data_IF_035322567306
#
_entry.id   IF_035322567306
#
_cell.length_a   1.000
_cell.length_b   1.000
_cell.length_c   1.000
_cell.angle_alpha   90.00
_cell.angle_beta   90.00
_cell.angle_gamma   90.00
#
_symmetry.space_group_name_H-M   'P 1'
#
loop_
_entity.id
_entity.type
_entity.pdbx_description
1 polymer ?
#
# COMPACT_ATOMS: atom_id res chain seq x y z
N UNK A 1 -2.01 -48.64 0.02
CA UNK A 1 -1.91 -47.44 -0.06
C UNK A 1 -0.63 -46.66 -0.36
N UNK A 2 -0.62 -45.31 -1.14
CA UNK A 2 0.32 -44.97 -0.93
C UNK A 2 1.52 -44.75 -0.03
N UNK A 3 2.67 -44.47 0.19
CA UNK A 3 3.64 -43.99 1.10
C UNK A 3 3.44 -42.77 1.32
N UNK A 4 3.37 -41.97 2.38
CA UNK A 4 3.42 -40.33 2.71
C UNK A 4 3.92 -39.93 3.99
N UNK A 5 5.19 -39.00 3.26
CA UNK A 5 5.83 -38.16 4.98
C UNK A 5 5.67 -36.77 4.58
N UNK A 6 5.44 -36.00 5.82
CA UNK A 6 5.31 -34.98 5.69
C UNK A 6 6.38 -34.03 6.51
N UNK A 7 7.58 -33.33 6.48
CA UNK A 7 7.70 -32.24 7.69
C UNK A 7 7.67 -30.80 7.46
N UNK A 8 6.58 -30.58 8.38
CA UNK A 8 6.82 -28.94 8.24
C UNK A 8 7.22 -28.22 9.27
N UNK A 9 7.56 -26.75 8.68
CA UNK A 9 8.42 -26.01 9.47
C UNK A 9 7.58 -24.95 9.35
N UNK A 10 7.03 -24.63 10.98
CA UNK A 10 6.73 -23.15 11.18
C UNK A 10 7.79 -21.94 10.95
N UNK A 11 7.54 -21.05 10.79
CA UNK A 11 8.82 -20.05 11.31
C UNK A 11 8.77 -19.51 12.24
N UNK A 12 9.79 -18.84 13.27
CA UNK A 12 9.87 -18.69 14.40
C UNK A 12 8.68 -17.26 14.67
N UNK A 13 7.98 -16.42 13.73
CA UNK A 13 7.64 -14.92 13.88
C UNK A 13 5.75 -15.89 13.59
N UNK A 14 5.12 -15.31 15.00
CA UNK A 14 4.09 -15.46 15.11
C UNK A 14 2.89 -14.97 14.00
N UNK A 15 3.27 -14.14 13.23
CA UNK A 15 2.91 -13.76 12.13
C UNK A 15 3.87 -13.43 11.07
N UNK A 16 3.77 -13.63 9.59
CA UNK A 16 4.84 -13.12 8.97
C UNK A 16 6.04 -14.03 8.43
N UNK A 17 6.29 -15.13 9.47
CA UNK A 17 7.51 -16.00 9.14
C UNK A 17 7.20 -16.73 7.97
N UNK A 18 8.10 -17.49 7.58
CA UNK A 18 8.23 -17.93 6.07
C UNK A 18 7.72 -19.60 6.61
N UNK A 19 6.71 -20.41 6.05
CA UNK A 19 6.08 -21.45 6.21
C UNK A 19 6.64 -22.35 5.11
N UNK A 20 6.63 -23.15 5.32
CA UNK A 20 7.16 -24.52 4.00
C UNK A 20 7.04 -25.57 4.85
N UNK A 21 6.05 -26.87 4.05
CA UNK A 21 6.06 -28.36 3.99
C UNK A 21 6.72 -29.40 2.69
N UNK A 22 7.63 -29.77 3.44
CA UNK A 22 7.86 -31.28 2.96
C UNK A 22 7.54 -32.07 2.72
N UNK A 23 6.77 -32.70 1.11
CA UNK A 23 5.46 -33.85 1.28
C UNK A 23 6.16 -34.67 0.54
N UNK A 24 6.43 -35.66 0.63
CA UNK A 24 6.60 -36.88 -0.36
C UNK A 24 6.01 -38.31 -0.26
N UNK A 25 5.25 -38.37 -1.49
CA UNK A 25 4.38 -38.89 -2.02
C UNK A 25 5.40 -40.86 -2.91
N UNK A 26 5.27 -41.59 -2.20
CA UNK A 26 5.14 -42.62 -2.76
C UNK A 26 4.76 -43.30 -3.47
N UNK A 27 4.63 -44.77 -4.39
CA UNK A 27 4.03 -45.79 -4.67
C UNK A 27 3.53 -46.45 -3.40
N UNK A 28 4.81 -46.88 -2.66
CA UNK A 28 5.08 -47.97 -1.68
C UNK A 28 5.58 -46.83 -0.42
N UNK A 29 5.25 -47.29 0.88
CA UNK A 29 6.07 -46.74 2.24
C UNK A 29 7.33 -47.14 2.35
N UNK A 30 7.78 -48.30 2.11
CA UNK A 30 9.46 -48.52 1.84
C UNK A 30 10.40 -47.49 1.14
N UNK A 31 9.61 -47.11 -0.28
CA UNK A 31 10.33 -46.29 -0.79
C UNK A 31 10.40 -44.79 -0.37
N UNK A 32 10.26 -44.63 0.56
CA UNK A 32 10.41 -43.27 1.57
C UNK A 32 11.65 -43.26 2.86
N UNK A 33 12.57 -42.47 2.19
CA UNK A 33 14.02 -43.06 3.32
C UNK A 33 14.45 -42.22 4.62
N UNK A 34 13.56 -40.58 3.43
CA UNK A 34 14.00 -39.65 4.53
C UNK A 34 12.44 -38.46 4.61
N UNK A 35 12.24 -37.58 5.54
CA UNK A 35 10.86 -36.88 5.19
C UNK A 35 11.56 -36.02 4.75
N UNK A 36 12.73 -35.33 4.99
CA UNK A 36 13.31 -33.90 3.60
C UNK A 36 13.39 -34.08 2.82
N UNK A 37 12.77 -33.15 1.89
CA UNK A 37 12.88 -33.22 0.54
C UNK A 37 14.84 -32.59 0.57
N UNK A 38 15.09 -33.63 -0.58
CA UNK A 38 17.31 -33.18 -0.75
C UNK A 38 16.75 -31.58 -1.66
N UNK A 39 18.06 -31.65 -1.70
CA UNK A 39 18.61 -30.29 -2.63
C UNK A 39 18.27 -30.47 -3.84
N UNK A 40 17.70 -30.08 -4.92
CA UNK A 40 17.32 -30.09 -6.23
C UNK A 40 16.41 -31.23 -6.80
N UNK A 41 16.21 -31.76 -5.31
CA UNK A 41 15.53 -33.19 -5.19
C UNK A 41 13.73 -32.95 -5.69
N UNK A 42 13.04 -31.46 -5.58
CA UNK A 42 11.47 -31.09 -5.52
C UNK A 42 11.25 -31.52 -7.07
N UNK A 43 10.50 -32.69 -7.19
CA UNK A 43 9.62 -32.51 -8.79
C UNK A 43 8.45 -31.66 -8.93
N UNK A 44 7.98 -30.98 -8.12
CA UNK A 44 6.79 -29.66 -7.77
C UNK A 44 7.18 -28.97 -6.44
N UNK A 45 6.62 -27.43 -6.88
CA UNK A 45 7.01 -26.18 -5.60
C UNK A 45 5.53 -25.76 -6.04
N UNK A 46 4.69 -26.03 -4.73
CA UNK A 46 3.28 -25.01 -5.02
C UNK A 46 3.63 -23.68 -3.69
N UNK A 47 4.15 -22.76 -4.38
CA UNK A 47 3.83 -21.71 -3.82
C UNK A 47 2.80 -20.79 -3.82
N UNK A 48 2.43 -20.78 -2.36
CA UNK A 48 1.20 -19.80 -1.80
C UNK A 48 1.74 -18.13 -1.44
N UNK A 49 2.73 -17.94 -1.56
CA UNK A 49 3.23 -17.05 -1.39
C UNK A 49 4.88 -16.08 -1.76
N UNK A 50 5.17 -15.08 -2.51
CA UNK A 50 5.98 -15.59 -3.46
C UNK A 50 7.57 -15.45 -2.77
N UNK A 51 7.21 -14.67 -1.66
CA UNK A 51 8.69 -14.64 -0.91
C UNK A 51 8.88 -15.70 -0.36
N UNK A 52 8.44 -16.22 0.22
CA UNK A 52 8.76 -17.58 0.56
C UNK A 52 9.39 -18.78 -0.51
N UNK A 53 8.41 -18.58 -1.49
CA UNK A 53 8.69 -19.81 -2.79
C UNK A 53 10.37 -19.09 -3.46
N UNK A 54 10.37 -17.89 -3.51
CA UNK A 54 11.68 -17.30 -4.24
C UNK A 54 12.64 -17.46 -2.76
N UNK A 55 12.47 -17.68 -1.65
CA UNK A 55 13.62 -17.83 -0.68
C UNK A 55 14.33 -19.19 -0.85
N UNK A 56 15.74 -18.81 -0.20
CA UNK A 56 16.65 -20.22 -0.46
C UNK A 56 16.41 -21.21 0.36
N UNK A 57 15.91 -21.17 1.09
CA UNK A 57 14.94 -23.21 1.39
C UNK A 57 14.82 -23.82 0.08
N UNK A 58 13.29 -22.81 -0.27
CA UNK A 58 12.50 -23.25 -1.37
C UNK A 58 13.44 -22.83 -2.80
N UNK A 59 14.35 -22.63 -3.27
CA UNK A 59 15.28 -22.62 -3.84
C UNK A 59 16.27 -23.88 -4.36
N UNK A 60 16.74 -24.27 -3.20
CA UNK A 60 17.72 -25.40 -3.18
C UNK A 60 16.67 -26.72 -2.98
N UNK A 61 15.66 -26.93 -3.03
CA UNK A 61 14.95 -28.13 -3.54
C UNK A 61 14.96 -28.07 -4.77
N UNK A 62 14.99 -26.97 -5.68
CA UNK A 62 14.25 -26.74 -7.14
C UNK A 62 15.69 -27.24 -7.74
N UNK A 63 15.60 -27.80 -8.77
CA UNK A 63 16.63 -28.02 -9.87
C UNK A 63 16.00 -27.87 -11.42
N UNK A 64 16.88 -27.01 -12.21
CA UNK A 64 16.95 -26.82 -13.37
C UNK A 64 16.16 -27.75 -14.75
N UNK A 65 15.29 -27.39 -15.51
CA UNK A 65 14.64 -28.19 -16.23
C UNK A 65 14.03 -29.61 -15.49
N UNK A 66 13.58 -29.57 -14.52
CA UNK A 66 13.15 -30.81 -13.83
C UNK A 66 11.52 -30.21 -12.61
N UNK A 67 12.22 -29.67 -11.73
CA UNK A 67 11.04 -29.12 -10.90
C UNK A 67 10.13 -28.56 -11.91
N UNK A 68 8.59 -28.14 -11.38
CA UNK A 68 7.33 -27.78 -12.31
C UNK A 68 7.27 -26.59 -10.56
N UNK A 69 6.92 -25.49 -11.20
CA UNK A 69 6.29 -24.58 -10.11
C UNK A 69 5.03 -23.79 -10.26
N UNK A 70 4.23 -23.56 -9.23
CA UNK A 70 3.15 -23.11 -10.01
C UNK A 70 3.43 -21.87 -8.10
N UNK A 71 3.30 -20.73 -8.89
CA UNK A 71 3.56 -19.53 -7.48
C UNK A 71 2.48 -18.40 -7.78
N UNK A 72 1.54 -18.01 -6.57
CA UNK A 72 0.96 -17.03 -6.44
C UNK A 72 2.12 -15.84 -6.29
N UNK A 73 1.95 -15.11 -7.46
CA UNK A 73 2.84 -13.49 -7.14
C UNK A 73 2.20 -12.63 -6.27
N UNK A 74 0.88 -12.73 -6.14
CA UNK A 74 0.21 -11.49 -5.08
C UNK A 74 1.34 -11.12 -3.95
N UNK A 75 1.56 -9.85 -3.69
CA UNK A 75 2.40 -8.62 -3.22
C UNK A 75 1.85 -8.62 -1.49
N UNK A 76 2.37 -9.60 -0.87
CA UNK A 76 2.59 -9.46 0.78
C UNK A 76 3.03 -8.41 1.47
N UNK A 77 2.36 -7.84 2.37
CA UNK A 77 2.91 -7.30 3.34
C UNK A 77 4.29 -7.66 4.51
N UNK A 78 5.62 -7.84 3.70
CA UNK A 78 6.51 -8.17 4.02
C UNK A 78 7.13 -7.69 5.53
N UNK A 79 8.10 -8.49 6.53
CA UNK A 79 8.32 -7.69 7.21
C UNK A 79 9.39 -6.85 7.02
N UNK A 80 9.63 -6.33 6.13
CA UNK A 80 10.72 -5.42 5.31
C UNK A 80 9.82 -3.55 5.68
N UNK A 81 8.52 -4.28 4.79
CA UNK A 81 7.70 -2.96 5.00
C UNK A 81 7.40 -2.08 6.17
N UNK A 82 6.99 -3.50 7.42
CA UNK A 82 6.75 -3.02 8.64
C UNK A 82 8.24 -2.08 9.16
N UNK A 83 9.52 -2.80 9.18
CA UNK A 83 10.75 -2.54 9.46
C UNK A 83 11.14 -0.92 8.74
N UNK A 84 10.67 -0.39 7.98
CA UNK A 84 10.76 0.09 6.54
C UNK A 84 10.07 2.07 7.03
N UNK A 85 8.41 1.57 7.07
CA UNK A 85 7.94 2.39 7.90
C UNK A 85 7.90 3.04 9.08
N UNK A 86 8.40 1.80 9.96
CA UNK A 86 8.69 2.46 11.36
C UNK A 86 10.14 2.81 11.78
N UNK A 87 10.99 3.01 10.63
CA UNK A 87 11.99 3.35 10.97
C UNK A 87 12.05 4.95 10.12
N UNK A 88 11.44 5.27 8.66
CA UNK A 88 10.43 6.47 8.39
C UNK A 88 9.82 7.18 9.49
N UNK A 89 8.87 6.69 10.37
CA UNK A 89 7.83 7.23 11.17
C UNK A 89 8.79 7.47 12.41
N UNK A 90 10.11 7.02 13.19
CA UNK A 90 10.83 7.08 13.82
C UNK A 90 11.94 8.25 13.57
N UNK A 91 12.40 8.73 12.17
CA UNK A 91 13.28 9.69 11.56
C UNK A 91 12.42 10.95 11.32
N UNK A 92 11.64 10.48 10.59
CA UNK A 92 10.33 11.47 9.90
C UNK A 92 11.46 12.18 8.31
N UNK A 93 12.45 10.85 8.09
CA UNK A 93 12.96 11.61 6.80
C UNK A 93 12.53 10.61 5.61
N UNK A 94 11.97 10.85 4.80
CA UNK A 94 11.43 9.92 3.84
C UNK A 94 12.82 9.81 2.47
N UNK A 95 13.12 10.97 2.78
CA UNK A 95 14.82 10.12 1.71
C UNK A 95 15.70 9.80 2.18
N UNK A 96 15.87 9.73 3.61
CA UNK A 96 16.77 8.51 3.84
C UNK A 96 16.59 7.40 4.15
N UNK A 97 14.86 6.85 4.22
CA UNK A 97 14.25 6.00 4.45
C UNK A 97 13.03 6.07 2.91
N UNK A 98 13.07 5.63 2.04
CA UNK A 98 12.43 5.41 1.05
C UNK A 98 11.40 4.38 1.47
N UNK A 99 10.28 4.65 0.40
CA UNK A 99 9.11 3.63 0.46
C UNK A 99 9.50 1.98 0.35
N UNK A 100 9.35 1.17 0.66
CA UNK A 100 9.98 -0.02 0.41
C UNK A 100 9.15 -0.36 -0.25
N UNK A 101 9.78 -1.06 -1.69
CA UNK A 101 9.47 -1.56 -2.76
C UNK A 101 9.40 -3.09 -2.85
N UNK A 102 8.10 -4.01 -3.05
CA UNK A 102 8.16 -5.42 -3.00
C UNK A 102 8.63 -5.42 -4.79
N UNK A 103 9.80 -6.30 -4.28
CA UNK A 103 10.76 -6.99 -5.86
C UNK A 103 9.73 -7.86 -6.30
N UNK A 104 8.51 -8.17 -6.73
CA UNK A 104 8.22 -8.90 -7.23
C UNK A 104 9.37 -9.57 -8.38
N UNK A 105 9.06 -8.82 -9.46
CA UNK A 105 10.08 -8.78 -10.56
C UNK A 105 11.28 -9.84 -10.84
N UNK A 106 11.94 -9.27 -9.58
CA UNK A 106 13.48 -9.93 -9.02
C UNK A 106 12.90 -11.60 -8.61
N UNK A 107 11.81 -11.45 -7.80
CA UNK A 107 11.79 -12.69 -7.30
C UNK A 107 10.74 -13.58 -8.18
N UNK A 108 9.82 -13.53 -9.22
CA UNK A 108 9.84 -14.43 -10.17
C UNK A 108 10.82 -14.59 -10.97
N UNK A 109 11.89 -14.02 -11.48
CA UNK A 109 13.07 -14.01 -12.15
C UNK A 109 14.11 -14.79 -11.27
N UNK A 110 14.04 -14.88 -10.57
CA UNK A 110 14.78 -15.69 -9.46
C UNK A 110 14.18 -17.22 -9.35
N UNK A 111 12.57 -17.91 -9.03
CA UNK A 111 12.39 -18.27 -9.48
C UNK A 111 12.18 -19.34 -11.04
N UNK A 112 11.93 -18.50 -11.85
CA UNK A 112 12.38 -18.85 -13.10
C UNK A 112 13.79 -18.92 -13.79
N UNK A 113 14.83 -18.62 -13.31
CA UNK A 113 16.57 -19.07 -13.24
C UNK A 113 16.62 -19.80 -12.55
N UNK A 114 15.84 -20.98 -11.16
CA UNK A 114 15.87 -21.88 -10.89
C UNK A 114 15.37 -23.07 -11.15
N UNK A 115 14.14 -22.95 -12.16
CA UNK A 115 13.62 -24.08 -13.02
C UNK A 115 13.81 -24.36 -14.39
N UNK A 116 14.02 -22.86 -15.14
CA UNK A 116 13.79 -22.86 -16.13
C UNK A 116 12.62 -21.31 -16.75
N UNK A 117 12.43 -21.09 -17.18
CA UNK A 117 10.93 -19.85 -17.70
C UNK A 117 9.97 -20.76 -18.04
N UNK A 118 9.75 -22.12 -18.88
CA UNK A 118 9.10 -23.07 -19.34
C UNK A 118 8.59 -24.10 -18.17
N UNK A 119 8.97 -24.03 -17.06
CA UNK A 119 8.49 -24.98 -15.74
C UNK A 119 8.05 -23.93 -14.40
N UNK A 120 7.80 -23.15 -15.27
CA UNK A 120 6.88 -21.95 -13.67
C UNK A 120 6.04 -21.08 -14.68
N UNK A 121 4.74 -21.04 -13.57
CA UNK A 121 3.65 -20.71 -14.02
C UNK A 121 3.61 -19.77 -12.53
N UNK A 122 2.66 -18.76 -13.05
CA UNK A 122 2.60 -17.43 -12.05
C UNK A 122 1.37 -17.28 -11.72
N UNK A 123 0.33 -16.68 -10.47
CA UNK A 123 -1.25 -16.60 -10.63
C UNK A 123 -1.48 -15.83 -9.98
N UNK A 124 -2.65 -14.64 -9.89
CA UNK A 124 -2.85 -13.71 -9.04
C UNK A 124 -4.03 -14.40 -7.44
N UNK A 125 -3.51 -15.64 -7.13
CA UNK A 125 -4.79 -16.85 -6.77
C UNK A 125 -5.44 -16.18 -5.47
N UNK A 126 -4.36 -14.96 -4.91
CA UNK A 126 -4.69 -14.39 -3.68
C UNK A 126 -5.81 -13.81 -3.86
N UNK A 127 -5.83 -12.48 -5.42
CA UNK A 127 -6.74 -12.21 -5.50
C UNK A 127 -7.88 -12.44 -6.28
N UNK A 128 -7.89 -13.95 -7.05
CA UNK A 128 -8.68 -14.34 -7.43
C UNK A 128 -9.40 -15.01 -6.51
N UNK A 129 -9.15 -15.32 -5.59
CA UNK A 129 -9.69 -16.42 -4.29
C UNK A 129 -10.67 -15.54 -3.41
N UNK A 130 -10.05 -14.12 -2.97
CA UNK A 130 -10.79 -13.12 -2.27
C UNK A 130 -11.56 -12.71 -2.84
N UNK A 131 -11.98 -12.18 -4.57
CA UNK A 131 -12.66 -11.99 -5.30
C UNK A 131 -13.89 -12.69 -5.31
N UNK A 132 -13.59 -13.99 -5.90
CA UNK A 132 -14.12 -15.14 -6.17
C UNK A 132 -15.03 -15.56 -4.80
N UNK A 133 -14.59 -15.78 -3.60
CA UNK A 133 -14.54 -16.18 -1.99
C UNK A 133 -14.94 -15.68 -1.01
N UNK A 134 -14.63 -14.25 -1.07
CA UNK A 134 -14.50 -13.24 0.00
C UNK A 134 -13.26 -13.09 0.58
N UNK A 135 -12.50 -14.66 1.01
CA UNK A 135 -11.78 -14.55 1.50
C UNK A 135 -10.03 -14.99 1.29
N UNK A 136 -9.27 -14.45 1.30
CA UNK A 136 -7.46 -15.02 0.96
C UNK A 136 -7.38 -16.20 1.58
N UNK A 137 -7.59 -16.68 2.90
CA UNK A 137 -7.92 -17.98 3.80
C UNK A 137 -7.92 -19.09 2.23
N UNK A 138 -8.71 -18.81 1.27
CA UNK A 138 -8.76 -19.78 0.10
C UNK A 138 -7.92 -20.20 -0.91
N UNK A 139 -6.89 -19.15 -0.51
CA UNK A 139 -5.79 -19.18 -1.70
C UNK A 139 -4.87 -20.61 -1.47
N UNK A 140 -4.71 -21.33 -0.49
CA UNK A 140 -3.69 -22.14 -0.51
C UNK A 140 -4.46 -23.24 -1.19
N UNK A 141 -5.78 -23.63 -0.63
CA UNK A 141 -6.85 -24.31 -1.36
C UNK A 141 -6.85 -24.21 -2.73
N UNK A 142 -7.37 -23.16 -3.56
CA UNK A 142 -7.30 -22.48 -4.75
C UNK A 142 -6.13 -22.64 -5.62
N UNK A 143 -4.72 -22.71 -4.34
CA UNK A 143 -3.20 -23.37 -5.19
C UNK A 143 -2.90 -24.42 -5.67
N UNK A 144 -3.59 -25.22 -4.53
CA UNK A 144 -3.44 -27.10 -4.94
C UNK A 144 -4.52 -27.58 -5.45
N UNK A 145 -5.72 -26.32 -6.01
CA UNK A 145 -6.28 -27.11 -6.98
C UNK A 145 -5.96 -27.04 -8.53
N UNK A 146 -4.90 -25.58 -8.58
CA UNK A 146 -4.28 -25.26 -9.86
C UNK A 146 -3.29 -26.33 -10.04
N UNK A 147 -2.71 -26.42 -9.54
CA UNK A 147 -1.02 -27.54 -9.34
C UNK A 147 -2.02 -28.80 -9.49
N UNK A 148 -3.20 -29.52 -8.93
CA UNK A 148 -3.53 -31.06 -9.36
C UNK A 148 -4.18 -30.87 -10.79
N UNK A 149 -4.49 -29.70 -11.15
CA UNK A 149 -5.04 -29.72 -12.94
C UNK A 149 -3.60 -29.43 -13.79
N UNK A 150 -2.69 -28.86 -13.15
CA UNK A 150 -1.37 -28.92 -14.02
C UNK A 150 -0.74 -30.21 -13.92
N UNK A 151 -1.24 -31.06 -13.04
CA UNK A 151 -0.87 -32.57 -13.07
C UNK A 151 0.70 -32.69 -12.13
N UNK A 152 0.78 -32.00 -11.15
CA UNK A 152 1.84 -31.94 -10.04
C UNK A 152 1.64 -32.65 -8.48
N UNK A 153 0.16 -32.68 -8.64
CA UNK A 153 -0.57 -33.72 -7.54
C UNK A 153 -0.66 -35.23 -7.54
N UNK A 154 0.06 -36.23 -7.13
CA UNK A 154 -0.20 -37.32 -7.68
C UNK A 154 -1.22 -38.19 -7.16
N UNK A 155 -2.35 -37.53 -6.62
CA UNK A 155 -3.28 -37.56 -5.87
C UNK A 155 -4.75 -37.98 -6.77
N UNK A 156 -5.85 -38.81 -6.64
CA UNK A 156 -7.11 -38.89 -7.63
C UNK A 156 -7.74 -37.73 -6.62
N UNK A 157 -8.39 -36.93 -7.25
CA UNK A 157 -9.67 -36.09 -7.34
C UNK A 157 -11.02 -36.56 -6.03
N UNK A 158 -11.14 -37.27 -5.89
CA UNK A 158 -12.36 -38.30 -4.85
C UNK A 158 -11.20 -38.16 -3.63
N UNK A 159 -9.97 -38.58 -3.61
CA UNK A 159 -8.96 -38.62 -2.34
C UNK A 159 -9.36 -37.19 -1.97
N UNK A 160 -8.50 -36.30 -2.63
CA UNK A 160 -8.41 -34.95 -2.47
C UNK A 160 -9.77 -34.06 -1.76
N UNK A 161 -10.69 -34.38 -2.57
CA UNK A 161 -12.09 -34.09 -2.07
C UNK A 161 -12.89 -34.45 -0.71
N UNK A 162 -12.44 -35.91 -0.32
CA UNK A 162 -12.38 -36.27 0.58
C UNK A 162 -11.74 -36.03 2.11
N UNK A 163 -10.57 -35.11 1.81
CA UNK A 163 -9.52 -35.05 2.75
C UNK A 163 -9.75 -33.42 2.87
N UNK A 164 -10.54 -32.73 2.23
CA UNK A 164 -11.00 -31.48 2.14
C UNK A 164 -12.76 -32.02 3.24
N UNK A 165 -13.36 -32.40 3.10
CA UNK A 165 -14.35 -32.81 4.13
C UNK A 165 -14.20 -33.57 5.23
N UNK A 166 -13.26 -34.16 5.47
CA UNK A 166 -12.40 -34.79 6.79
C UNK A 166 -11.60 -33.52 7.70
N UNK A 167 -10.89 -32.73 6.85
CA UNK A 167 -10.72 -31.27 7.92
C UNK A 167 -12.05 -30.61 8.52
N UNK A 168 -13.16 -30.85 7.87
CA UNK A 168 -14.59 -30.49 8.87
C UNK A 168 -14.62 -29.26 8.76
N UNK A 169 -13.42 -28.06 8.40
CA UNK A 169 -13.60 -26.51 8.78
C UNK A 169 -13.78 -25.75 7.46
N UNK A 170 -15.20 -25.50 7.12
CA UNK A 170 -15.69 -24.55 6.15
C UNK A 170 -15.82 -25.21 4.85
N UNK A 171 -16.40 -26.79 5.06
CA UNK A 171 -16.26 -27.80 3.94
C UNK A 171 -16.13 -27.23 2.27
N UNK A 172 -17.46 -26.97 2.48
CA UNK A 172 -18.10 -26.20 1.12
C UNK A 172 -17.31 -25.06 0.48
N UNK A 173 -16.98 -23.85 1.31
CA UNK A 173 -16.02 -23.22 0.60
C UNK A 173 -14.19 -23.30 0.20
N UNK A 174 -14.19 -24.77 1.20
CA UNK A 174 -12.98 -25.44 0.43
C UNK A 174 -12.96 -26.03 -0.67
N UNK A 175 -13.93 -27.00 -0.75
CA UNK A 175 -14.26 -27.67 -1.82
C UNK A 175 -14.25 -26.59 -3.64
N UNK A 176 -14.98 -25.60 -2.83
CA UNK A 176 -15.25 -24.49 -4.15
C UNK A 176 -14.14 -23.76 -4.33
N UNK A 177 -12.92 -23.20 -3.65
CA UNK A 177 -11.38 -22.71 -3.57
C UNK A 177 -10.93 -23.99 -4.24
N UNK A 178 -11.11 -24.95 -4.22
CA UNK A 178 -10.08 -26.05 -4.82
C UNK A 178 -11.23 -26.03 -6.44
N UNK A 179 -12.05 -25.93 -6.21
CA UNK A 179 -12.84 -26.32 -7.98
C UNK A 179 -12.20 -24.74 -8.59
N UNK A 180 -12.38 -23.70 -8.29
CA UNK A 180 -11.97 -22.37 -9.04
C UNK A 180 -10.57 -22.67 -9.29
N UNK A 181 -9.79 -23.04 -8.29
CA UNK A 181 -8.40 -23.02 -8.45
C UNK A 181 -7.87 -24.27 -9.99
N UNK A 182 -8.47 -25.03 -10.05
CA UNK A 182 -8.50 -26.07 -11.16
C UNK A 182 -9.10 -25.38 -12.73
N UNK A 183 -10.26 -24.61 -12.28
CA UNK A 183 -10.66 -23.96 -13.72
C UNK A 183 -10.01 -22.42 -14.50
N UNK A 184 -9.19 -22.37 -12.88
CA UNK A 184 -7.80 -20.99 -13.57
C UNK A 184 -7.13 -21.88 -13.80
N UNK A 185 -6.84 -23.22 -13.61
CA UNK A 185 -5.41 -23.38 -14.58
C UNK A 185 -5.84 -23.88 -15.57
N UNK A 186 -7.58 -24.44 -16.16
CA UNK A 186 -8.15 -24.70 -17.25
C UNK A 186 -8.22 -23.57 -18.22
N UNK A 187 -9.00 -22.81 -17.52
CA UNK A 187 -9.67 -21.84 -18.16
C UNK A 187 -9.52 -19.93 -17.59
N UNK A 188 -8.61 -19.63 -17.74
CA UNK A 188 -8.24 -18.92 -16.96
C UNK A 188 -9.37 -17.41 -17.40
N UNK A 189 -9.63 -17.28 -18.50
CA UNK A 189 -9.82 -16.15 -19.00
C UNK A 189 -11.65 -16.24 -18.26
N UNK A 190 -12.01 -17.50 -18.55
CA UNK A 190 -13.65 -17.48 -17.34
C UNK A 190 -13.79 -17.43 -16.32
N UNK A 191 -12.34 -17.60 -15.70
CA UNK A 191 -12.16 -17.35 -14.19
C UNK A 191 -12.05 -15.74 -13.92
N UNK A 192 -11.66 -14.91 -14.63
CA UNK A 192 -11.14 -13.56 -14.83
C UNK A 192 -12.52 -13.01 -14.98
N UNK A 193 -13.39 -13.26 -15.75
CA UNK A 193 -14.65 -12.80 -15.84
C UNK A 193 -15.84 -12.84 -14.68
N UNK A 194 -15.49 -14.18 -14.37
CA UNK A 194 -16.13 -14.14 -13.22
C UNK A 194 -15.78 -13.49 -11.98
N UNK A 195 -14.62 -13.50 -11.74
CA UNK A 195 -13.52 -12.50 -11.12
C UNK A 195 -13.98 -10.87 -11.16
N UNK A 196 -14.58 -10.42 -12.50
CA UNK A 196 -14.92 -9.28 -12.79
C UNK A 196 -15.98 -8.68 -11.53
N UNK A 197 -15.76 -7.41 -10.80
CA UNK A 197 -17.03 -6.98 -10.15
C UNK A 197 -18.16 -6.83 -11.12
N UNK A 198 -19.40 -7.44 -10.23
CA UNK A 198 -20.44 -6.79 -11.43
C UNK A 198 -20.95 -5.77 -11.37
N UNK A 199 -20.29 -5.16 -9.95
CA UNK A 199 -20.54 -3.28 -9.68
C UNK A 199 -19.40 -2.69 -10.78
N UNK A 200 -19.74 -1.73 -11.70
CA UNK A 200 -18.67 -0.95 -11.94
C UNK A 200 -17.72 0.03 -11.07
N UNK A 201 -16.67 -0.28 -11.39
CA UNK A 201 -15.60 1.08 -10.46
C UNK A 201 -16.52 1.75 -10.03
N UNK A 202 -16.35 2.12 -8.24
CA UNK A 202 -16.95 3.49 -8.30
C UNK A 202 -15.98 4.71 -8.91
N UNK A 203 -16.67 5.42 -9.08
CA UNK A 203 -16.40 6.75 -9.72
C UNK A 203 -14.75 7.55 -8.93
N UNK A 204 -14.82 7.49 -7.72
CA UNK A 204 -13.67 7.32 -6.97
C UNK A 204 -12.69 6.38 -7.03
N UNK A 205 -12.85 5.18 -7.59
CA UNK A 205 -11.49 4.38 -7.78
C UNK A 205 -10.94 4.44 -9.10
N UNK A 206 -11.77 5.65 -10.09
CA UNK A 206 -11.01 6.28 -11.29
C UNK A 206 -10.23 6.57 -11.82
N UNK A 207 -8.62 6.38 -11.82
CA UNK A 207 -7.69 7.11 -11.79
C UNK A 207 -7.64 8.48 -12.40
N UNK A 208 -7.47 9.81 -12.50
CA UNK A 208 -7.79 10.61 -13.96
C UNK A 208 -6.93 10.55 -14.47
N UNK A 209 -7.19 10.46 -15.88
CA UNK A 209 -5.88 10.47 -17.17
C UNK A 209 -5.64 11.68 -17.27
N UNK A 210 -5.92 12.88 -16.77
CA UNK A 210 -4.88 13.83 -17.65
C UNK A 210 -5.10 15.01 -16.36
N UNK A 211 -4.14 15.85 -15.78
CA UNK A 211 -4.09 16.97 -15.15
C UNK A 211 -4.89 17.79 -15.07
N UNK A 212 -5.97 18.37 -16.06
CA UNK A 212 -7.37 19.05 -16.39
C UNK A 212 -7.98 18.14 -14.95
N UNK A 213 -8.20 16.95 -15.42
CA UNK A 213 -9.20 16.01 -14.47
C UNK A 213 -8.52 15.82 -13.10
N UNK A 214 -7.44 15.89 -13.01
CA UNK A 214 -6.72 15.86 -11.28
C UNK A 214 -7.06 17.04 -10.72
N UNK A 215 -7.43 18.47 -11.51
CA UNK A 215 -7.89 19.38 -10.84
C UNK A 215 -8.72 19.89 -10.74
N UNK A 216 -10.00 19.13 -11.51
CA UNK A 216 -11.10 19.41 -11.19
C UNK A 216 -11.65 18.42 -10.74
N UNK A 217 -11.02 17.40 -10.11
CA UNK A 217 -11.59 16.53 -9.30
C UNK A 217 -11.00 17.30 -7.72
N UNK A 218 -10.09 17.49 -7.65
CA UNK A 218 -9.60 18.19 -6.44
C UNK A 218 -10.11 19.94 -5.73
N UNK A 219 -10.95 20.34 -7.09
CA UNK A 219 -11.67 21.81 -7.17
C UNK A 219 -13.03 21.20 -6.48
N UNK A 220 -13.38 20.31 -7.25
CA UNK A 220 -14.90 19.21 -6.91
C UNK A 220 -14.73 18.84 -4.88
N UNK A 221 -13.44 18.33 -5.32
CA UNK A 221 -13.08 17.61 -3.37
C UNK A 221 -13.72 18.81 -2.53
N UNK A 222 -12.53 20.00 -2.89
CA UNK A 222 -12.51 21.45 -1.68
C UNK A 222 -13.98 21.75 -2.05
N UNK A 223 -14.40 21.68 -2.39
CA UNK A 223 -16.25 22.21 -2.73
C UNK A 223 -17.12 21.38 -1.43
N UNK A 224 -16.61 20.32 -1.61
CA UNK A 224 -17.56 19.30 -0.74
C UNK A 224 -16.97 19.07 0.36
N UNK A 225 -15.34 19.52 0.87
CA UNK A 225 -14.64 19.34 2.21
C UNK A 225 -15.49 20.89 2.71
N UNK A 226 -15.34 21.66 2.02
CA UNK A 226 -15.89 23.45 2.74
C UNK A 226 -16.83 23.71 1.82
N UNK A 227 -16.50 24.52 0.68
CA UNK A 227 -17.28 25.41 0.02
C UNK A 227 -16.86 25.68 -1.53
N UNK A 228 -17.42 26.35 -2.03
CA UNK A 228 -17.05 27.05 -3.21
C UNK A 228 -15.94 28.23 -3.42
N UNK A 229 -16.14 28.88 -1.88
CA UNK A 229 -14.79 29.52 -1.98
C UNK A 229 -13.69 29.04 -2.06
N UNK A 230 -13.49 28.24 -1.04
CA UNK A 230 -12.52 27.55 -0.49
C UNK A 230 -11.90 26.54 -1.86
N UNK A 231 -12.37 26.01 -2.42
CA UNK A 231 -12.02 25.62 -4.30
C UNK A 231 -11.58 26.37 -5.03
N UNK A 232 -12.15 27.61 -5.16
CA UNK A 232 -11.47 29.01 -6.40
C UNK A 232 -9.94 29.15 -5.43
N UNK A 233 -9.96 29.45 -4.23
CA UNK A 233 -8.94 29.97 -3.75
C UNK A 233 -7.37 28.71 -3.99
N UNK A 234 -8.39 27.44 -3.86
CA UNK A 234 -7.42 26.17 -4.70
C UNK A 234 -6.93 26.33 -6.33
N UNK A 235 -7.94 26.67 -7.23
CA UNK A 235 -8.09 27.56 -8.48
C UNK A 235 -6.98 28.18 -8.82
N UNK A 236 -7.68 29.29 -8.11
CA UNK A 236 -6.50 30.46 -8.47
C UNK A 236 -5.09 30.01 -8.13
N UNK A 237 -4.59 29.76 -7.32
CA UNK A 237 -2.64 29.46 -7.32
C UNK A 237 -2.64 28.33 -8.03
N UNK A 238 -3.06 27.73 -8.41
CA UNK A 238 -2.93 26.39 -9.55
C UNK A 238 -2.84 27.47 -10.85
N UNK A 239 -3.76 27.66 -11.20
CA UNK A 239 -3.85 28.29 -12.73
C UNK A 239 -2.37 29.54 -13.01
N UNK A 240 -2.43 30.23 -11.77
CA UNK A 240 -1.16 31.38 -11.89
C UNK A 240 0.37 30.17 -11.71
N UNK A 241 -0.22 29.49 -11.26
CA UNK A 241 1.89 28.49 -11.27
C UNK A 241 1.51 28.22 -12.94
N UNK A 242 0.03 27.56 -13.69
CA UNK A 242 0.12 26.61 -14.95
C UNK A 242 0.63 28.29 -15.44
N UNK A 243 0.15 29.45 -15.50
CA UNK A 243 0.67 30.49 -16.68
C UNK A 243 1.80 30.67 -16.71
N UNK A 244 2.43 31.16 -15.27
CA UNK A 244 4.05 30.68 -15.29
C UNK A 244 4.63 30.08 -16.20
N UNK A 245 4.36 28.44 -15.34
CA UNK A 245 5.36 27.25 -15.51
C UNK A 245 5.31 27.28 -17.91
N UNK A 246 3.65 27.52 -18.44
CA UNK A 246 3.37 27.74 -19.57
C UNK A 246 4.59 28.68 -20.37
N UNK A 247 4.82 29.79 -19.79
CA UNK A 247 5.61 30.72 -20.21
C UNK A 247 7.26 30.14 -20.51
N UNK A 248 7.79 29.55 -19.67
CA UNK A 248 8.74 28.69 -20.00
C UNK A 248 8.91 28.02 -21.32
N UNK A 249 7.83 27.36 -21.93
CA UNK A 249 8.06 26.53 -23.31
C UNK A 249 7.82 25.11 -23.30
N UNK A 250 8.00 24.07 -22.02
CA UNK A 250 7.87 22.56 -21.91
C UNK A 250 6.21 22.63 -21.55
N UNK A 251 6.00 21.92 -22.00
CA UNK A 251 4.12 21.08 -22.46
C UNK A 251 3.58 20.22 -21.00
N UNK A 252 4.51 19.83 -20.53
CA UNK A 252 3.93 18.74 -19.72
C UNK A 252 3.82 19.08 -18.28
N UNK A 253 3.67 20.45 -17.78
CA UNK A 253 3.46 21.17 -16.82
C UNK A 253 4.02 21.03 -15.16
N UNK A 254 4.79 19.86 -14.85
CA UNK A 254 5.63 19.11 -13.64
C UNK A 254 5.72 20.06 -12.48
N UNK A 255 4.97 21.71 -12.52
CA UNK A 255 5.66 22.46 -11.44
C UNK A 255 3.89 22.32 -11.35
N UNK A 256 3.12 22.36 -11.96
CA UNK A 256 1.72 22.51 -12.01
C UNK A 256 0.80 21.46 -11.35
N UNK A 257 1.62 20.05 -11.98
CA UNK A 257 1.18 18.86 -11.29
C UNK A 257 1.85 18.90 -9.60
N UNK A 258 2.74 19.01 -9.50
CA UNK A 258 3.20 19.22 -7.87
C UNK A 258 2.44 20.14 -6.88
N UNK A 259 1.98 21.23 -7.68
CA UNK A 259 1.14 22.58 -6.89
C UNK A 259 0.05 22.08 -6.38
N UNK A 260 -0.47 21.49 -7.35
CA UNK A 260 -2.37 20.81 -7.68
C UNK A 260 -2.16 20.00 -6.14
N UNK A 261 -1.31 18.73 -6.43
CA UNK A 261 -0.79 17.70 -5.30
C UNK A 261 -0.98 18.06 -3.90
N UNK A 262 0.40 19.17 -3.89
CA UNK A 262 1.10 19.02 -2.65
C UNK A 262 -0.23 20.44 -2.16
N UNK A 263 -0.78 21.39 -2.58
CA UNK A 263 -1.56 22.00 -2.29
C UNK A 263 -3.06 21.72 -1.85
N UNK A 264 -3.67 20.43 -2.71
CA UNK A 264 -4.57 20.11 -2.06
C UNK A 264 -4.58 19.40 -1.00
N UNK A 265 -3.69 18.84 -1.06
CA UNK A 265 -3.46 18.22 0.84
C UNK A 265 -2.92 19.20 1.76
N UNK A 266 -2.31 20.33 1.54
CA UNK A 266 -2.19 20.82 2.72
C UNK A 266 -3.85 21.94 3.25
N UNK A 267 -4.38 21.82 1.91
CA UNK A 267 -6.06 22.40 2.07
C UNK A 267 -6.96 21.40 2.63
N UNK A 268 -6.65 20.32 1.96
CA UNK A 268 -7.85 19.17 2.45
C UNK A 268 -7.58 18.26 3.56
N UNK A 269 -7.05 19.19 4.79
CA UNK A 269 -6.50 18.19 5.86
C UNK A 269 -7.57 17.19 6.54
N UNK A 270 -7.29 16.07 6.74
CA UNK A 270 -8.09 14.71 7.37
C UNK A 270 -8.20 15.49 9.17
N UNK A 271 -9.01 16.53 9.18
CA UNK A 271 -9.93 17.10 10.44
C UNK A 271 -10.98 16.52 11.08
N UNK A 272 -11.34 16.62 11.91
CA UNK A 272 -12.51 16.28 13.11
C UNK A 272 -13.83 16.17 11.92
N UNK A 273 -14.23 17.51 11.55
CA UNK A 273 -15.06 17.64 10.44
C UNK A 273 -14.72 16.38 9.26
N UNK A 274 -14.04 16.21 8.62
CA UNK A 274 -13.53 15.05 7.67
C UNK A 274 -13.92 14.40 7.76
N UNK A 275 -13.26 13.74 9.07
CA UNK A 275 -13.44 12.61 9.72
C UNK A 275 -15.35 12.38 9.93
N UNK A 276 -15.73 12.89 10.47
CA UNK A 276 -17.00 13.31 10.53
C UNK A 276 -17.55 12.83 9.29
N UNK A 277 -17.45 13.75 8.08
CA UNK A 277 -17.96 13.34 6.66
C UNK A 277 -18.08 11.62 6.46
N UNK A 278 -16.76 11.42 6.47
CA UNK A 278 -16.47 9.63 5.65
C UNK A 278 -17.31 8.96 6.40
N UNK A 279 -17.56 9.29 8.00
CA UNK A 279 -18.11 8.00 8.33
C UNK A 279 -19.74 7.91 8.48
N UNK A 280 -20.32 9.43 8.13
CA UNK A 280 -21.70 9.42 7.87
C UNK A 280 -21.97 9.81 6.59
N UNK A 281 -21.10 9.57 5.50
CA UNK A 281 -21.72 9.36 4.38
C UNK A 281 -22.25 7.82 3.84
N UNK A 282 -23.50 8.22 2.60
CA UNK A 282 -24.01 7.09 2.72
C UNK A 282 -23.26 5.62 2.04
N UNK A 283 -22.35 6.04 1.36
CA UNK A 283 -21.39 4.50 0.95
C UNK A 283 -20.57 3.86 1.57
N UNK A 284 -20.22 4.66 3.32
CA UNK A 284 -19.62 4.06 4.57
C UNK A 284 -20.57 3.12 4.69
N UNK A 285 -21.27 3.37 5.25
CA UNK A 285 -22.73 2.38 6.57
C UNK A 285 -22.88 1.46 5.04
N UNK A 286 -24.07 1.75 3.96
CA UNK A 286 -24.07 0.87 2.72
C UNK A 286 -22.52 -0.52 2.52
N UNK A 287 -21.09 0.26 2.56
CA UNK A 287 -20.28 -0.98 2.55
C UNK A 287 -19.91 -1.90 3.77
N UNK A 288 -20.56 -1.36 4.82
CA UNK A 288 -20.48 -2.01 6.37
C UNK A 288 -21.49 -3.10 6.26
N UNK A 289 -22.65 -2.69 5.69
CA UNK A 289 -23.62 -3.92 5.29
C UNK A 289 -23.74 -4.52 4.39
N UNK A 290 -22.81 -4.13 3.22
CA UNK A 290 -22.37 -4.76 2.24
C UNK A 290 -21.65 -6.32 2.76
N UNK A 291 -20.64 -5.98 3.56
CA UNK A 291 -19.54 -6.84 4.31
C UNK A 291 -20.05 -7.70 5.29
N UNK A 292 -20.43 -6.95 6.47
CA UNK A 292 -21.23 -7.64 7.65
C UNK A 292 -22.69 -7.91 7.51
N UNK A 293 -22.99 -9.67 8.00
CA UNK A 293 -24.38 -10.02 8.13
C UNK A 293 -24.67 -9.98 9.51
N UNK A 294 -26.01 -9.86 9.34
CA UNK A 294 -26.48 -9.72 11.38
C UNK A 294 -26.65 -8.35 11.90
N UNK A 295 -26.45 -9.09 13.27
CA UNK A 295 -27.04 -7.87 13.81
C UNK A 295 -25.43 -7.20 14.32
N UNK A 296 -24.86 -6.95 13.73
CA UNK A 296 -23.47 -5.77 14.20
C UNK A 296 -24.14 -4.76 15.05
N UNK A 297 -22.74 -4.15 16.16
CA UNK A 297 -22.35 -2.61 16.64
C UNK A 297 -20.89 -2.33 16.17
N UNK A 298 -21.11 -1.02 15.72
CA UNK A 298 -20.25 0.18 15.26
C UNK A 298 -19.58 0.87 16.64
N UNK A 299 -18.38 0.34 16.75
CA UNK A 299 -17.61 0.44 18.26
C UNK A 299 -16.47 1.73 18.20
N UNK A 300 -16.24 2.42 18.06
CA UNK A 300 -15.25 3.20 17.41
C UNK A 300 -13.94 3.67 18.24
N UNK A 301 -12.92 3.49 17.92
CA UNK A 301 -11.53 3.72 19.03
C UNK A 301 -10.78 5.20 18.39
N UNK A 302 -11.10 6.43 19.41
CA UNK A 302 -10.76 7.43 18.88
C UNK A 302 -10.06 7.98 20.16
N UNK A 303 -9.25 9.72 20.14
CA UNK A 303 -8.13 10.22 20.71
C UNK A 303 -8.86 11.43 20.73
N UNK A 304 -10.00 11.75 21.12
CA UNK A 304 -10.41 13.15 20.69
C UNK A 304 -9.65 14.15 21.43
N UNK A 305 -9.43 15.31 20.26
CA UNK A 305 -7.97 16.15 20.95
C UNK A 305 -7.98 16.65 22.12
N UNK A 306 -9.30 17.13 22.71
CA UNK A 306 -10.05 18.24 24.08
C UNK A 306 -10.25 16.69 24.98
N UNK A 307 -10.37 15.58 24.83
CA UNK A 307 -10.85 14.73 25.48
C UNK A 307 -10.11 13.52 25.83
N UNK A 308 -9.05 13.65 25.13
CA UNK A 308 -7.86 12.01 25.23
C UNK A 308 -7.05 12.88 26.74
N UNK A 309 -6.78 12.24 27.43
CA UNK A 309 -5.67 11.74 28.39
C UNK A 309 -4.77 11.64 27.87
N UNK A 310 -3.35 12.08 28.67
CA UNK A 310 -2.11 11.78 27.90
C UNK A 310 -1.68 10.69 28.69
N UNK A 311 -0.70 9.52 28.04
CA UNK A 311 -0.35 8.56 29.02
C UNK A 311 0.64 8.63 29.12
N UNK A 312 1.15 8.20 31.00
CA UNK A 312 2.35 8.98 31.54
C UNK A 312 3.72 8.29 31.12
N UNK A 313 3.59 7.12 30.34
CA UNK A 313 4.78 6.47 29.92
C UNK A 313 5.29 7.46 28.73
N UNK A 314 4.41 7.10 27.82
CA UNK A 314 4.35 7.77 26.61
C UNK A 314 4.41 9.10 25.90
N UNK A 315 3.26 9.93 26.95
CA UNK A 315 3.68 10.96 26.59
C UNK A 315 1.73 11.15 25.73
N UNK A 316 1.67 10.34 25.13
CA UNK A 316 0.49 10.03 23.91
C UNK A 316 -0.72 10.20 24.04
N UNK A 317 -1.57 10.81 23.23
CA UNK A 317 -2.53 10.65 23.40
C UNK A 317 -3.65 9.37 23.38
N UNK A 318 -4.26 9.00 24.72
CA UNK A 318 -4.85 7.74 25.48
C UNK A 318 -6.43 7.22 24.36
N UNK A 319 -6.36 6.45 23.02
CA UNK A 319 -8.07 6.09 23.13
C UNK A 319 -8.64 5.48 23.61
N UNK A 320 -10.00 5.98 23.84
CA UNK A 320 -10.96 5.58 24.29
C UNK A 320 -12.16 4.95 23.51
N UNK A 321 -13.30 3.88 23.81
CA UNK A 321 -13.88 3.42 23.35
C UNK A 321 -15.11 4.35 23.80
N UNK A 322 -15.65 4.54 22.22
CA UNK A 322 -17.27 5.13 22.16
C UNK A 322 -18.12 4.44 21.08
N UNK A 323 -19.24 4.15 21.54
CA UNK A 323 -20.22 3.06 21.14
C UNK A 323 -20.87 4.08 19.96
N UNK A 324 -22.05 2.94 19.32
CA UNK A 324 -22.95 3.27 17.88
C UNK A 324 -23.26 4.91 18.07
N UNK A 325 -23.94 5.21 19.53
CA UNK A 325 -24.11 6.72 19.35
C UNK A 325 -23.17 7.93 18.01
N UNK A 326 -21.46 7.26 18.41
CA UNK A 326 -20.69 8.18 17.57
C UNK A 326 -21.03 8.72 16.66
N UNK A 327 -21.77 7.97 15.44
CA UNK A 327 -22.57 8.26 14.21
C UNK A 327 -23.40 9.41 14.56
N UNK A 328 -24.15 9.25 14.90
CA UNK A 328 -25.18 10.50 15.02
C UNK A 328 -24.21 11.69 15.83
N UNK A 329 -23.35 11.55 16.75
CA UNK A 329 -22.27 13.36 17.22
C UNK A 329 -21.42 13.48 15.80
N UNK A 330 -20.78 12.63 15.19
CA UNK A 330 -20.55 12.78 13.94
C UNK A 330 -21.06 13.31 12.84
N UNK A 331 -22.59 12.69 12.46
CA UNK A 331 -23.16 13.71 11.40
C UNK A 331 -23.68 14.72 11.92
N UNK A 332 -23.66 15.34 13.16
CA UNK A 332 -23.91 16.91 13.70
C UNK A 332 -22.68 17.57 13.47
N UNK A 333 -21.77 17.25 14.01
CA UNK A 333 -20.37 17.80 13.50
C UNK A 333 -19.90 17.84 12.11
N UNK A 334 -20.44 16.75 10.90
CA UNK A 334 -19.92 16.96 9.67
C UNK A 334 -20.80 18.03 9.06
N UNK A 335 -22.05 18.07 9.38
CA UNK A 335 -22.91 19.58 9.25
C UNK A 335 -22.69 21.12 9.39
N UNK A 336 -21.79 20.95 10.74
CA UNK A 336 -21.01 22.06 11.58
C UNK A 336 -19.54 22.25 10.92
N UNK A 337 -19.49 22.18 9.52
CA UNK A 337 -17.87 22.11 9.18
C UNK A 337 -17.55 23.73 8.49
N UNK A 338 -18.94 24.62 8.48
CA UNK A 338 -19.39 25.90 8.44
C UNK A 338 -18.12 26.81 9.66
N UNK A 339 -18.10 25.49 10.93
CA UNK A 339 -17.15 26.24 11.99
C UNK A 339 -15.93 26.42 11.45
N UNK A 340 -15.79 25.37 10.64
CA UNK A 340 -13.77 25.20 10.48
C UNK A 340 -12.99 26.03 10.11
N UNK A 341 -12.08 26.26 11.38
CA UNK A 341 -11.29 27.61 11.12
C UNK A 341 -11.79 29.06 11.80
N UNK A 342 -13.25 28.98 12.39
CA UNK A 342 -13.77 30.04 13.05
C UNK A 342 -13.23 30.20 14.41
N UNK A 343 -13.76 31.39 14.76
CA UNK A 343 -13.52 31.81 15.83
C UNK A 343 -14.61 30.60 16.92
N UNK A 344 -15.66 30.36 16.22
CA UNK A 344 -16.45 29.39 17.07
C UNK A 344 -16.36 27.54 17.05
N UNK A 345 -14.86 27.44 16.12
CA UNK A 345 -14.19 26.03 15.82
C UNK A 345 -13.32 25.63 17.36
N UNK A 346 -14.11 24.46 18.02
CA UNK A 346 -13.29 23.81 19.50
C UNK A 346 -12.16 23.44 19.00
N UNK A 347 -11.71 22.83 17.76
CA UNK A 347 -10.50 22.41 17.35
C UNK A 347 -9.84 23.19 17.01
N UNK A 348 -10.10 24.64 16.34
CA UNK A 348 -9.06 25.51 15.68
C UNK A 348 -7.99 25.95 16.86
N UNK A 349 -7.78 25.67 18.12
CA UNK A 349 -6.60 26.40 18.99
C UNK A 349 -5.28 25.21 19.10
N UNK A 350 -5.99 23.42 18.63
CA UNK A 350 -4.81 22.31 18.91
C UNK A 350 -3.73 22.73 18.06
N UNK A 351 -2.71 21.61 18.49
CA UNK A 351 -1.56 21.94 18.31
C UNK A 351 -1.07 21.22 16.81
N UNK A 352 -1.90 20.39 16.45
CA UNK A 352 -2.27 19.85 14.75
C UNK A 352 -2.81 20.93 14.37
N UNK A 353 -4.01 21.66 14.85
CA UNK A 353 -4.35 22.67 13.76
C UNK A 353 -4.03 24.13 13.85
N UNK A 354 -2.91 24.07 14.38
CA UNK A 354 -1.70 25.46 14.54
C UNK A 354 -0.63 25.45 13.40
N UNK A 355 -0.07 23.74 13.52
CA UNK A 355 0.69 23.51 12.57
C UNK A 355 0.04 23.31 11.14
N UNK A 356 -1.23 23.00 10.82
CA UNK A 356 -1.95 23.18 9.29
C UNK A 356 -1.83 24.49 8.84
N UNK A 357 -2.22 25.47 9.44
CA UNK A 357 -2.17 26.70 9.07
C UNK A 357 -0.78 27.22 8.81
N UNK A 358 0.27 26.40 9.73
CA UNK A 358 1.40 27.11 9.34
C UNK A 358 1.94 26.94 8.00
N UNK A 359 1.95 25.75 8.22
CA UNK A 359 2.12 25.15 6.90
C UNK A 359 1.57 25.41 5.64
N UNK A 360 0.63 25.78 5.90
CA UNK A 360 -0.33 26.43 4.26
C UNK A 360 0.15 27.51 4.43
N UNK A 361 0.49 28.40 5.37
CA UNK A 361 1.04 29.55 4.70
C UNK A 361 2.46 29.40 4.31
N UNK A 362 3.68 28.85 5.14
CA UNK A 362 4.91 28.67 5.00
C UNK A 362 4.77 28.17 3.14
N UNK A 363 3.65 27.23 2.53
CA UNK A 363 3.76 26.76 1.72
C UNK A 363 3.31 27.80 0.57
N UNK A 364 2.53 28.48 0.53
CA UNK A 364 1.57 29.94 -0.43
C UNK A 364 2.49 30.62 -0.26
N UNK A 365 3.73 30.85 0.57
CA UNK A 365 5.20 31.97 0.79
C UNK A 365 6.12 31.35 -0.72
N UNK A 366 6.20 30.44 -0.37
CA UNK A 366 7.21 29.59 -1.07
C UNK A 366 6.83 29.59 -2.55
N UNK A 367 5.27 29.42 -3.03
CA UNK A 367 4.73 29.14 -4.06
C UNK A 367 5.39 30.49 -4.93
N UNK A 368 4.54 31.65 -3.49
CA UNK A 368 5.05 33.13 -4.62
C UNK A 368 6.20 33.28 -4.55
N UNK A 369 7.37 32.71 -3.59
CA UNK A 369 9.02 33.05 -4.03
C UNK A 369 9.40 32.17 -4.97
N UNK A 370 8.92 31.18 -5.88
CA UNK A 370 9.10 30.36 -7.02
C UNK A 370 8.60 31.65 -8.25
N UNK A 371 7.09 31.41 -8.08
CA UNK A 371 6.70 32.18 -9.03
C UNK A 371 7.78 33.61 -9.52
N UNK A 372 8.22 34.15 -8.51
CA UNK A 372 8.88 35.50 -8.54
C UNK A 372 10.64 35.11 -9.68
N UNK A 373 11.08 33.67 -9.30
CA UNK A 373 12.21 33.43 -9.63
C UNK A 373 12.04 32.30 -10.80
N UNK A 374 10.82 32.09 -10.98
CA UNK A 374 10.67 30.64 -12.13
C UNK A 374 11.78 31.28 -13.30
N UNK A 375 12.79 29.92 -13.84
CA UNK A 375 13.44 29.72 -14.64
C UNK A 375 13.22 28.39 -15.10
N UNK A 376 13.63 28.22 -16.61
CA UNK A 376 13.74 26.67 -16.88
C UNK A 376 14.78 26.09 -16.40
N UNK A 377 15.81 26.85 -15.81
CA UNK A 377 17.49 26.21 -15.26
C UNK A 377 17.49 25.97 -13.60
N UNK A 378 16.12 26.27 -13.41
CA UNK A 378 15.56 26.17 -11.55
C UNK A 378 14.08 26.03 -11.79
N UNK A 379 13.92 24.81 -12.60
CA UNK A 379 12.38 24.87 -12.70
C UNK A 379 12.62 22.89 -11.84
N UNK A 380 13.42 22.49 -11.51
CA UNK A 380 13.31 20.86 -11.19
C UNK A 380 13.98 21.30 -9.56
N UNK A 381 14.02 22.42 -8.74
CA UNK A 381 14.40 22.85 -7.70
C UNK A 381 12.68 23.36 -7.51
N UNK A 382 12.11 23.83 -8.12
CA UNK A 382 10.78 24.37 -7.71
C UNK A 382 9.71 23.12 -8.01
N UNK A 383 10.30 22.09 -8.50
CA UNK A 383 8.90 21.27 -8.68
C UNK A 383 9.45 20.47 -7.14
N UNK A 384 10.38 20.20 -7.16
CA UNK A 384 11.10 19.55 -5.48
C UNK A 384 10.66 20.54 -4.17
N UNK A 385 10.33 21.66 -4.18
CA UNK A 385 9.85 22.48 -3.17
C UNK A 385 8.20 22.14 -3.13
N UNK A 386 7.38 22.50 -4.25
CA UNK A 386 6.27 22.00 -4.68
C UNK A 386 5.68 20.66 -3.52
N UNK A 387 6.43 19.95 -4.50
CA UNK A 387 6.42 18.24 -3.81
C UNK A 387 6.36 18.16 -2.21
N UNK A 388 7.57 18.95 -1.53
CA UNK A 388 7.53 18.35 -0.38
C UNK A 388 6.63 18.29 0.53
N UNK A 389 5.33 19.01 0.77
CA UNK A 389 4.12 18.52 1.50
C UNK A 389 3.72 17.04 1.35
N UNK A 390 4.36 16.17 -0.08
CA UNK A 390 4.03 14.62 0.46
C UNK A 390 5.02 13.81 1.09
N UNK A 391 5.87 14.79 1.66
CA UNK A 391 7.07 14.02 2.84
C UNK A 391 6.11 13.86 4.20
N UNK A 392 5.88 15.19 4.14
CA UNK A 392 4.47 15.17 5.91
C UNK A 392 3.54 14.21 5.84
N UNK A 393 3.46 13.41 6.93
CA UNK A 393 3.00 11.70 6.71
C UNK A 393 2.50 12.12 8.36
N UNK A 394 1.45 10.95 8.47
CA UNK A 394 0.94 10.71 9.99
C UNK A 394 0.50 11.36 11.04
N UNK A 395 0.21 11.31 11.90
CA UNK A 395 -0.50 12.15 13.28
C UNK A 395 0.41 12.52 14.11
N UNK A 396 -0.43 13.78 15.10
CA UNK A 396 0.11 14.37 15.86
C UNK A 396 1.90 14.23 16.11
N UNK A 397 2.54 13.45 16.98
CA UNK A 397 4.28 13.70 16.68
C UNK A 397 5.05 13.15 15.89
N UNK A 398 4.21 12.11 15.77
CA UNK A 398 5.12 11.34 13.90
C UNK A 398 4.83 12.77 13.27
N UNK A 399 3.93 12.97 12.82
CA UNK A 399 3.87 14.52 12.06
C UNK A 399 4.73 15.98 12.37
N UNK A 400 4.71 16.02 13.34
CA UNK A 400 5.68 16.83 13.69
C UNK A 400 7.00 16.34 13.12
N UNK A 401 7.16 15.49 13.34
CA UNK A 401 9.49 15.27 12.90
C UNK A 401 8.93 14.94 11.12
N UNK A 402 8.13 14.61 11.01
CA UNK A 402 7.73 14.76 9.42
C UNK A 402 8.08 16.22 8.91
N UNK A 403 7.59 17.37 9.35
CA UNK A 403 7.20 18.53 9.34
C UNK A 403 8.26 19.22 10.09
N UNK A 404 8.64 18.98 10.62
CA UNK A 404 10.35 19.44 10.69
C UNK A 404 11.88 18.81 10.19
N UNK A 405 11.56 17.80 9.88
CA UNK A 405 12.24 17.37 8.54
C UNK A 405 12.17 18.01 7.21
N UNK A 406 10.77 18.15 6.61
CA UNK A 406 10.25 18.71 5.69
C UNK A 406 10.41 19.97 5.30
N UNK A 407 10.83 21.08 6.66
CA UNK A 407 11.28 22.01 7.04
C UNK A 407 13.21 22.63 6.48
N UNK A 408 13.32 21.27 7.39
CA UNK A 408 14.84 21.46 6.70
C UNK A 408 15.23 21.44 4.99
N UNK A 409 14.79 20.63 4.72
CA UNK A 409 14.88 20.27 2.69
C UNK A 409 14.07 21.34 2.17
N UNK A 410 12.93 21.76 2.66
CA UNK A 410 12.70 23.21 2.21
C UNK A 410 13.93 24.19 2.65
N UNK A 411 14.53 24.52 3.38
CA UNK A 411 15.81 25.89 3.65
C UNK A 411 16.60 25.60 2.54
N UNK A 412 16.71 23.79 2.44
CA UNK A 412 18.23 23.58 1.44
C UNK A 412 17.92 24.18 0.36
N UNK A 413 16.17 23.57 -0.27
CA UNK A 413 16.23 23.87 -1.97
C UNK A 413 15.75 25.52 -2.30
N UNK A 414 15.33 25.96 -0.93
CA UNK A 414 15.17 27.77 -0.89
C UNK A 414 16.96 27.97 -1.27
N UNK A 415 17.99 28.03 -0.69
CA UNK A 415 18.97 28.05 -0.88
C UNK A 415 19.24 27.59 -1.99
N UNK A 416 19.33 26.77 -2.78
CA UNK A 416 19.81 26.09 -4.13
C UNK A 416 18.44 27.12 -5.16
N UNK A 417 17.56 27.32 -4.82
CA UNK A 417 16.53 28.00 -5.96
C UNK A 417 17.14 29.70 -6.02
N UNK A 418 17.75 29.69 -5.23
CA UNK A 418 17.97 31.45 -5.29
C UNK A 418 19.57 31.44 -5.49
N UNK A 419 20.29 30.95 -6.06
CA UNK A 419 21.59 30.47 -6.63
C UNK A 419 21.42 31.25 -7.72
N UNK A 420 21.91 31.78 -8.60
CA UNK A 420 22.45 32.20 -9.28
C UNK A 420 22.88 31.22 -10.36
N UNK A 421 22.22 31.31 -11.69
CA UNK A 421 22.46 30.17 -12.37
C UNK A 421 23.83 29.96 -13.20
N UNK A 422 25.07 30.88 -12.72
CA UNK A 422 26.18 30.96 -12.86
C UNK A 422 26.90 30.36 -12.01
N UNK A 423 26.60 29.94 -10.90
CA UNK A 423 26.77 28.91 -10.16
C UNK A 423 27.11 27.87 -10.05
N UNK A 424 26.69 26.89 -11.24
CA UNK A 424 26.05 25.66 -11.19
C UNK A 424 27.78 24.91 -11.76
N UNK A 425 28.81 25.52 -11.79
CA UNK A 425 30.05 25.05 -12.45
C UNK A 425 30.41 24.28 -11.46
N UNK A 426 30.29 22.69 -11.75
CA UNK A 426 31.29 21.52 -10.85
C UNK A 426 30.99 21.58 -9.42
N UNK A 427 29.66 21.15 -9.17
CA UNK A 427 29.66 20.64 -8.06
C UNK A 427 30.42 18.94 -8.53
N UNK A 428 31.74 18.93 -8.14
CA UNK A 428 32.70 17.71 -8.32
C UNK A 428 31.74 16.51 -7.51
N UNK A 429 31.69 15.10 -8.08
CA UNK A 429 30.70 14.38 -7.25
C UNK A 429 32.21 13.69 -6.25
N UNK A 430 31.49 13.61 -5.20
CA UNK A 430 32.26 13.45 -4.34
C UNK A 430 33.31 12.61 -4.44
N UNK A 431 34.70 12.43 -4.53
CA UNK A 431 35.57 11.40 -5.08
C UNK A 431 35.13 10.18 -4.46
N UNK A 432 34.87 8.95 -4.82
CA UNK A 432 34.76 7.75 -4.43
C UNK A 432 36.47 7.42 -4.17
N UNK A 433 37.28 7.96 -2.59
CA UNK A 433 38.32 7.06 -2.12
C UNK A 433 37.86 5.92 -1.83
N UNK A 434 38.49 4.98 -2.48
CA UNK A 434 38.84 3.83 -2.50
C UNK A 434 39.98 3.36 -1.59
N UNK A 435 40.17 3.16 -0.64
CA UNK A 435 41.02 2.66 0.39
C UNK A 435 41.89 1.54 0.08
N UNK A 436 43.23 1.27 -0.49
CA UNK A 436 43.52 -0.19 -0.87
C UNK A 436 44.63 0.01 0.09
N UNK A 437 43.63 -1.39 0.99
CA UNK A 437 44.74 -1.60 2.25
C UNK A 437 45.45 -2.77 1.50
N UNK A 438 46.92 -2.31 1.49
CA UNK A 438 48.38 -3.43 0.93
C UNK A 438 47.91 -4.24 2.36
N UNK A 439 47.71 -5.27 2.78
CA UNK A 439 48.12 -6.81 2.99
C UNK A 439 47.42 -7.96 3.22
#
# INVERSE_FOLDING_TARGET
>A
GKGVSILDMAGLAQKGGAVWSHVKIADRPEHIHAARVAAGDANAVIGCDLVVTAGDESIAKMRGDYTRVVANHDRSNTSEFVRGFAAQARSGDVSAHPDPQFPAGSMQRRVADAVGAANVEFVEASQLATTLMGDSIATNLFMLGYAWQRGLVPLGLAALMRAIEINGTAVEAGKQAFQWGRRAAFDPASVDAAAKPQTTTPEHHRLSATLDERIARREAHLTDYQDADYARRYRALVERVRSAETGLGPSDLPLTEAVARGYHKLLAVKDEYEVARLYTQADFLARVAEQFEGDYQLVFHLAPPLLAGRDAETGEARKRRYGPWMLKAMGLLARARRLRGGWLDPFARSADRRLDRALLAEYEAVIEEILGVLTLSNQKTAVALAALPDDIRGFGHVRDRYAAQARRRQATLLAALRRPAGAQGSAAAPRKVIELVAG
#
